data_IF_665708625694
#
_entry.id   IF_665708625694
#
_cell.length_a   1.000
_cell.length_b   1.000
_cell.length_c   1.000
_cell.angle_alpha   90.00
_cell.angle_beta   90.00
_cell.angle_gamma   90.00
#
_symmetry.space_group_name_H-M   'P 1'
#
loop_
_entity.id
_entity.type
_entity.pdbx_description
1 polymer ?
#
# COMPACT_ATOMS: atom_id res chain seq x y z
N UNK A 1 7.39 -72.73 4.58
CA UNK A 1 8.51 -72.27 3.49
C UNK A 1 8.10 -70.41 3.58
N UNK A 2 9.33 -69.55 3.52
CA UNK A 2 9.20 -68.54 4.38
C UNK A 2 8.53 -67.58 2.63
N UNK A 3 8.65 -66.00 3.47
CA UNK A 3 9.07 -65.13 2.89
C UNK A 3 7.44 -64.09 2.55
N UNK A 4 7.11 -63.16 2.59
CA UNK A 4 7.82 -61.71 3.38
C UNK A 4 7.17 -60.41 3.00
N UNK A 5 6.93 -59.06 3.48
CA UNK A 5 6.32 -57.68 2.78
C UNK A 5 4.70 -57.75 3.08
N UNK A 6 4.83 -57.02 3.88
CA UNK A 6 4.41 -55.28 3.54
C UNK A 6 3.15 -54.68 3.43
N UNK A 7 2.79 -53.82 4.24
CA UNK A 7 3.73 -52.43 4.20
C UNK A 7 2.42 -51.97 5.70
N UNK A 8 3.38 -51.52 6.52
CA UNK A 8 3.04 -50.43 7.05
C UNK A 8 2.51 -49.24 6.47
N UNK A 9 0.85 -48.93 6.28
CA UNK A 9 0.77 -47.73 6.06
C UNK A 9 1.02 -46.75 7.35
N UNK A 10 2.68 -45.85 6.81
CA UNK A 10 3.09 -44.88 7.49
C UNK A 10 1.11 -43.87 7.70
N UNK A 11 0.90 -43.65 8.66
CA UNK A 11 0.39 -42.63 9.15
C UNK A 11 0.99 -41.02 8.33
N UNK A 12 1.21 -40.66 7.54
CA UNK A 12 1.71 -39.60 7.59
C UNK A 12 1.01 -38.28 8.48
N UNK A 13 1.94 -38.23 9.74
CA UNK A 13 1.24 -37.14 10.20
C UNK A 13 1.57 -35.68 9.44
N UNK A 14 -0.06 -35.42 9.09
CA UNK A 14 -0.07 -34.28 8.57
C UNK A 14 0.07 -33.38 9.71
N UNK A 15 1.02 -32.75 9.61
CA UNK A 15 1.31 -31.39 10.00
C UNK A 15 0.55 -30.65 9.51
N UNK A 16 -0.77 -30.50 9.44
CA UNK A 16 -1.49 -29.16 9.11
C UNK A 16 -0.55 -28.03 9.44
N UNK A 17 0.17 -27.52 9.39
CA UNK A 17 0.85 -26.45 9.22
C UNK A 17 -0.31 -25.29 8.52
N UNK A 18 -1.64 -24.83 9.29
CA UNK A 18 -2.04 -24.37 9.11
C UNK A 18 -1.78 -22.81 8.90
N UNK A 19 -1.23 -22.57 7.73
CA UNK A 19 -1.07 -21.76 6.90
C UNK A 19 -2.23 -20.58 7.25
N UNK A 20 -2.22 -19.61 8.28
CA UNK A 20 -2.78 -18.67 8.50
C UNK A 20 -3.03 -17.55 7.05
N UNK A 21 -4.20 -18.32 5.98
CA UNK A 21 -4.41 -17.67 4.98
C UNK A 21 -4.85 -16.03 5.52
N UNK A 22 -4.07 -15.06 4.67
CA UNK A 22 -4.42 -13.62 4.75
C UNK A 22 -6.00 -13.79 4.30
N UNK A 23 -7.12 -13.83 5.08
CA UNK A 23 -8.13 -13.49 4.60
C UNK A 23 -9.02 -12.11 4.48
N UNK A 24 -8.41 -11.40 3.80
CA UNK A 24 -8.25 -9.99 2.88
C UNK A 24 -9.05 -9.95 1.96
N UNK A 25 -10.58 -9.13 1.58
CA UNK A 25 -11.65 -9.23 0.55
C UNK A 25 -10.47 -8.21 -0.38
N UNK A 26 -10.02 -9.12 -1.99
CA UNK A 26 -9.70 -8.75 -2.81
C UNK A 26 -10.71 -7.40 -2.91
N UNK A 27 -9.76 -6.01 -4.08
CA UNK A 27 -10.49 -5.31 -4.61
C UNK A 27 -9.88 -4.28 -4.79
N UNK A 28 -10.19 -3.14 -5.40
CA UNK A 28 -10.03 -1.71 -5.68
C UNK A 28 -10.96 -1.06 -5.15
N UNK A 29 -11.16 -0.20 -4.16
CA UNK A 29 -12.02 1.23 -3.93
C UNK A 29 -11.39 2.49 -3.20
N UNK A 30 -12.04 3.43 -4.02
CA UNK A 30 -11.81 4.69 -4.12
C UNK A 30 -11.98 5.29 -2.84
N UNK A 31 -10.87 6.13 -2.62
CA UNK A 31 -11.02 6.88 -1.13
C UNK A 31 -12.06 8.01 -1.43
N UNK A 32 -13.25 7.78 -0.02
CA UNK A 32 -13.83 9.14 0.37
C UNK A 32 -13.77 9.82 1.02
N UNK A 33 -12.54 10.24 1.99
CA UNK A 33 -12.40 11.03 2.93
C UNK A 33 -11.75 12.69 1.98
N UNK A 34 -11.87 13.15 3.15
CA UNK A 34 -11.32 14.88 2.83
C UNK A 34 -10.58 14.87 2.13
N UNK A 35 -9.95 15.40 1.11
CA UNK A 35 -9.39 16.24 -0.17
C UNK A 35 -7.90 17.02 0.63
N UNK A 36 -6.53 16.53 0.34
CA UNK A 36 -5.37 16.91 0.71
C UNK A 36 -4.96 17.48 0.20
N UNK A 37 -4.41 18.49 0.40
CA UNK A 37 -3.00 19.84 -0.56
C UNK A 37 -2.43 19.90 0.27
N UNK A 38 -0.76 19.89 -0.27
CA UNK A 38 0.26 19.86 0.31
C UNK A 38 1.25 20.42 -0.88
N UNK A 39 2.22 21.85 -0.22
CA UNK A 39 3.54 22.37 -0.79
C UNK A 39 4.73 21.00 -0.39
N UNK A 40 5.10 21.08 -1.40
CA UNK A 40 6.43 20.27 -1.42
C UNK A 40 7.46 21.22 -1.60
N UNK A 41 8.39 21.31 -1.07
CA UNK A 41 10.03 22.02 -0.88
C UNK A 41 10.63 21.08 -1.74
N UNK A 42 11.57 21.39 -3.13
CA UNK A 42 12.59 20.48 -3.70
C UNK A 42 13.66 21.30 -3.82
N UNK A 43 14.80 21.01 -3.41
CA UNK A 43 16.24 21.42 -3.23
C UNK A 43 16.60 21.85 -4.84
N UNK A 44 16.15 21.27 -5.69
CA UNK A 44 16.82 21.41 -7.14
C UNK A 44 15.78 20.68 -8.30
N UNK A 45 16.07 20.68 -9.93
CA UNK A 45 15.11 20.89 -11.23
C UNK A 45 14.48 19.78 -11.19
N UNK A 46 13.85 19.12 -9.94
CA UNK A 46 13.18 17.75 -9.93
C UNK A 46 11.58 18.24 -10.19
N UNK A 47 11.21 19.54 -10.64
CA UNK A 47 9.96 19.52 -11.02
C UNK A 47 9.57 18.82 -12.20
N UNK A 48 8.36 18.85 -12.25
CA UNK A 48 7.59 17.62 -13.21
C UNK A 48 6.14 17.44 -12.38
N UNK A 49 5.86 16.41 -13.52
CA UNK A 49 4.20 15.22 -13.37
C UNK A 49 4.40 13.94 -12.40
N UNK A 50 5.64 13.27 -12.55
CA UNK A 50 6.32 12.20 -12.01
C UNK A 50 6.52 12.51 -10.88
N UNK A 51 7.50 13.24 -10.84
CA UNK A 51 7.79 13.68 -8.69
C UNK A 51 5.96 14.11 -8.34
N UNK A 52 5.53 14.84 -8.96
CA UNK A 52 4.09 15.37 -8.18
C UNK A 52 3.48 14.11 -8.39
N UNK A 53 3.25 13.15 -9.04
CA UNK A 53 2.49 12.08 -8.54
C UNK A 53 3.34 11.02 -7.43
N UNK A 54 4.17 11.37 -7.64
CA UNK A 54 5.01 9.83 -6.33
C UNK A 54 4.65 10.98 -5.19
N UNK A 55 5.32 12.08 -4.94
CA UNK A 55 4.92 13.07 -3.99
C UNK A 55 3.00 12.80 -3.52
N UNK A 56 2.60 12.95 -4.65
CA UNK A 56 1.21 12.71 -4.07
C UNK A 56 0.54 11.52 -3.50
N UNK A 57 1.18 10.45 -4.01
CA UNK A 57 1.31 9.05 -3.42
C UNK A 57 1.71 9.30 -1.88
N UNK A 58 2.53 9.54 -1.87
CA UNK A 58 3.21 9.67 -0.29
C UNK A 58 2.25 10.62 0.22
N UNK A 59 1.94 11.39 -0.37
CA UNK A 59 1.11 12.24 0.76
C UNK A 59 -0.44 11.78 0.95
N UNK A 60 -0.77 10.72 0.22
CA UNK A 60 -2.18 9.96 0.11
C UNK A 60 -1.78 9.18 1.17
N UNK A 61 -0.65 8.29 0.96
CA UNK A 61 -0.58 7.42 2.59
C UNK A 61 0.08 7.99 4.26
N UNK A 62 1.10 8.99 3.71
CA UNK A 62 0.69 9.84 4.99
C UNK A 62 -0.94 10.26 5.69
N UNK A 63 -1.19 10.83 5.33
CA UNK A 63 -2.68 11.31 5.17
C UNK A 63 -3.13 10.19 5.81
N UNK A 64 -3.43 8.96 5.46
CA UNK A 64 -4.15 7.82 5.73
C UNK A 64 -3.88 7.36 7.13
N UNK A 65 -2.29 7.77 7.09
CA UNK A 65 -1.77 7.08 8.56
C UNK A 65 -1.84 7.99 9.47
N UNK A 66 -1.80 9.16 9.65
CA UNK A 66 -2.32 10.11 10.39
C UNK A 66 -3.87 10.46 10.64
N UNK A 67 -5.18 10.20 10.15
CA UNK A 67 -6.24 9.90 10.33
C UNK A 67 -7.00 8.61 10.76
N UNK A 68 -5.62 7.33 11.11
CA UNK A 68 -5.68 6.53 11.18
C UNK A 68 -5.63 6.23 12.36
N UNK A 69 -4.47 6.96 13.23
CA UNK A 69 -3.44 6.86 14.29
C UNK A 69 -3.26 5.82 14.17
N UNK A 70 -2.54 5.31 12.73
CA UNK A 70 -1.63 4.04 13.15
C UNK A 70 -0.56 3.93 11.98
N UNK A 71 1.04 3.68 12.44
CA UNK A 71 2.04 3.73 11.55
C UNK A 71 1.96 3.04 10.14
N UNK A 72 1.75 3.94 9.12
CA UNK A 72 1.84 2.71 7.72
C UNK A 72 3.27 3.10 7.34
N UNK A 73 3.72 4.20 7.23
CA UNK A 73 4.94 4.65 5.94
C UNK A 73 6.13 3.29 6.43
N UNK A 74 6.46 2.62 5.37
CA UNK A 74 7.71 1.93 5.62
C UNK A 74 7.39 0.77 6.03
N UNK A 75 5.78 0.34 6.16
CA UNK A 75 5.48 -1.17 6.56
C UNK A 75 5.79 -2.08 5.43
N UNK A 76 6.15 -3.10 5.54
CA UNK A 76 6.24 -4.08 4.35
C UNK A 76 4.87 -4.08 3.68
N UNK A 77 3.98 -4.54 4.18
CA UNK A 77 2.27 -4.61 3.41
C UNK A 77 1.78 -3.75 3.06
N UNK A 78 1.93 -2.63 3.31
CA UNK A 78 1.60 -1.26 2.19
C UNK A 78 2.40 -0.52 1.47
N UNK A 79 2.17 -0.20 0.41
CA UNK A 79 3.07 1.08 -0.62
C UNK A 79 2.25 1.94 -1.10
N UNK A 80 1.86 2.64 -1.16
CA UNK A 80 2.14 3.62 -1.97
C UNK A 80 2.43 4.15 -3.87
N UNK A 81 2.44 4.07 -4.62
CA UNK A 81 2.40 4.19 -6.34
C UNK A 81 1.70 5.26 -6.95
N UNK A 82 2.33 6.21 -7.76
CA UNK A 82 1.07 6.22 -9.34
C UNK A 82 1.42 5.89 -10.01
N UNK A 83 0.18 5.71 -10.86
CA UNK A 83 0.25 4.94 -12.12
C UNK A 83 0.12 5.99 -13.14
N UNK A 84 1.36 6.20 -13.76
CA UNK A 84 1.76 6.83 -14.83
C UNK A 84 0.73 7.01 -16.16
N UNK A 85 0.30 5.61 -16.26
CA UNK A 85 -1.03 5.20 -17.47
C UNK A 85 -2.27 5.61 -17.39
N UNK A 86 -2.38 5.61 -16.16
CA UNK A 86 -4.15 6.02 -15.71
C UNK A 86 -3.99 7.39 -15.00
N UNK A 87 -3.11 8.16 -14.80
CA UNK A 87 -2.41 9.16 -13.93
C UNK A 87 -3.73 9.26 -12.51
N UNK A 88 -3.08 8.22 -12.08
CA UNK A 88 -3.90 7.50 -10.20
C UNK A 88 -3.04 7.51 -9.33
N UNK A 89 -3.72 7.86 -7.52
CA UNK A 89 -2.68 7.22 -6.90
C UNK A 89 -3.41 6.13 -6.32
N UNK A 90 -2.27 5.37 -5.71
CA UNK A 90 -3.05 4.25 -5.32
C UNK A 90 -1.73 3.64 -3.92
N UNK A 91 -2.82 3.35 -2.96
CA UNK A 91 -1.88 2.68 -1.60
C UNK A 91 -2.35 1.03 -2.22
N UNK A 92 -1.51 0.30 -2.18
CA UNK A 92 -1.44 -1.22 -2.48
C UNK A 92 -1.19 -1.98 -1.08
N UNK A 93 -2.36 -2.77 -0.63
CA UNK A 93 -2.02 -3.78 0.39
C UNK A 93 -1.65 -5.30 0.08
N UNK A 94 -0.59 -5.48 0.45
CA UNK A 94 -0.30 -6.79 0.24
C UNK A 94 0.14 -7.97 1.49
N UNK A 95 -0.15 -8.91 1.65
CA UNK A 95 0.60 -10.08 2.45
C UNK A 95 2.44 -9.70 1.92
N UNK A 96 3.06 -9.10 2.79
CA UNK A 96 5.05 -9.35 2.94
C UNK A 96 5.12 -10.47 3.08
N UNK A 97 5.92 -10.79 2.58
CA UNK A 97 7.21 -12.22 3.50
C UNK A 97 8.18 -11.24 4.26
N UNK A 98 8.16 -12.06 5.93
CA UNK A 98 8.96 -11.74 6.59
C UNK A 98 10.64 -11.88 6.26
N UNK A 99 11.35 -12.00 7.02
CA UNK A 99 13.09 -11.95 6.74
C UNK A 99 13.32 -13.75 6.80
N UNK A 100 12.58 -14.79 7.36
CA UNK A 100 11.93 -16.29 7.55
C UNK A 100 11.65 -16.39 6.15
N UNK A 101 10.82 -15.49 5.64
CA UNK A 101 9.81 -16.09 4.54
C UNK A 101 8.79 -16.93 4.53
N UNK A 102 8.28 -16.24 6.01
CA UNK A 102 6.90 -16.57 6.12
C UNK A 102 6.45 -15.28 5.82
N UNK A 103 5.02 -15.80 5.60
CA UNK A 103 3.48 -14.82 4.95
C UNK A 103 3.02 -14.16 6.51
N UNK A 104 2.96 -12.66 6.02
CA UNK A 104 2.41 -12.03 7.33
C UNK A 104 1.42 -11.09 6.61
N UNK A 105 0.13 -10.99 7.47
CA UNK A 105 -1.10 -10.50 6.80
C UNK A 105 -0.54 -9.12 7.73
N UNK A 106 -1.47 -8.02 6.40
CA UNK A 106 -1.77 -6.95 7.05
C UNK A 106 -2.26 -6.83 8.58
N UNK A 107 -1.62 -6.39 9.85
CA UNK A 107 -2.56 -6.54 11.17
C UNK A 107 -3.79 -6.29 11.21
N UNK A 108 -4.46 -6.63 12.13
CA UNK A 108 -6.22 -7.01 11.98
C UNK A 108 -6.67 -5.50 12.58
N UNK A 109 -5.94 -4.45 13.00
CA UNK A 109 -6.24 -3.13 13.19
C UNK A 109 -5.84 -2.28 11.88
N UNK A 110 -5.77 -3.06 10.94
CA UNK A 110 -5.87 -1.81 9.53
C UNK A 110 -7.20 -2.41 9.06
N UNK A 111 -8.41 -1.59 9.10
CA UNK A 111 -9.82 -2.02 8.88
C UNK A 111 -9.61 -1.52 7.02
N UNK A 112 -10.28 -2.00 6.30
CA UNK A 112 -10.36 -1.63 4.87
C UNK A 112 -11.10 -0.74 4.70
N UNK A 113 -12.44 -0.76 5.26
CA UNK A 113 -13.62 0.31 5.13
C UNK A 113 -13.47 1.55 5.95
N UNK A 114 -12.25 1.43 6.73
CA UNK A 114 -12.06 2.62 7.63
C UNK A 114 -10.62 3.43 7.12
N UNK A 115 -10.22 2.39 6.26
CA UNK A 115 -9.26 2.92 5.41
C UNK A 115 -9.40 3.51 4.58
N UNK A 116 -10.70 2.92 3.67
CA UNK A 116 -11.64 3.65 2.45
C UNK A 116 -12.07 4.99 2.70
N UNK A 117 -12.85 5.02 4.00
CA UNK A 117 -13.52 6.24 4.25
C UNK A 117 -12.53 7.53 4.72
N UNK A 118 -10.78 7.00 5.06
CA UNK A 118 -10.24 8.14 5.91
C UNK A 118 -8.97 8.58 4.68
N UNK A 119 -9.10 7.65 3.85
CA UNK A 119 -8.27 8.39 2.43
C UNK A 119 -8.90 9.33 1.83
N UNK A 120 -7.76 10.28 1.67
CA UNK A 120 -8.41 11.06 0.18
C UNK A 120 -8.87 11.08 -1.07
N UNK A 121 -10.60 11.73 -1.00
CA UNK A 121 -10.89 11.51 -2.02
C UNK A 121 -10.04 12.33 -3.57
N UNK A 122 -8.81 13.42 -2.90
CA UNK A 122 -8.23 13.54 -4.19
C UNK A 122 -6.53 14.56 -3.15
N UNK A 123 -5.79 14.30 -3.76
CA UNK A 123 -4.72 14.93 -3.32
C UNK A 123 -4.12 16.11 -4.25
N UNK A 124 -3.93 16.98 -3.91
CA UNK A 124 -2.84 18.73 -4.91
C UNK A 124 -1.83 18.59 -4.49
N UNK A 125 -1.15 18.79 -5.15
CA UNK A 125 0.49 18.76 -5.04
C UNK A 125 1.20 19.80 -5.36
N UNK A 126 1.69 21.22 -4.91
CA UNK A 126 2.62 22.27 -5.22
C UNK A 126 3.85 22.27 -4.86
N UNK A 127 4.69 21.71 -6.37
CA UNK A 127 5.93 21.12 -6.26
C UNK A 127 6.67 22.64 -6.47
N UNK A 128 7.96 23.07 -5.30
CA UNK A 128 8.31 24.54 -5.45
C UNK A 128 9.72 24.35 -4.68
N UNK A 129 10.35 24.70 -5.93
CA UNK A 129 12.29 25.06 -5.54
C UNK A 129 12.46 26.23 -4.76
N UNK A 130 13.49 25.70 -4.05
CA UNK A 130 13.93 26.96 -2.64
C UNK A 130 14.64 27.82 -2.84
N UNK A 131 15.49 27.46 -4.16
CA UNK A 131 16.85 27.81 -4.80
C UNK A 131 16.85 28.46 -6.26
N UNK A 132 15.33 28.31 -6.94
CA UNK A 132 15.25 29.10 -8.17
C UNK A 132 14.20 29.68 -8.21
N UNK A 133 13.91 31.22 -8.73
CA UNK A 133 12.34 31.74 -9.52
C UNK A 133 11.75 31.03 -10.11
N UNK A 134 11.76 29.53 -10.58
CA UNK A 134 10.90 29.06 -11.19
C UNK A 134 9.33 29.02 -10.72
N UNK A 135 8.79 28.38 -11.82
CA UNK A 135 6.98 28.63 -11.22
C UNK A 135 6.73 27.57 -10.66
N UNK A 136 6.41 27.76 -9.47
CA UNK A 136 5.36 26.37 -8.99
C UNK A 136 4.92 25.11 -9.58
N UNK A 137 5.22 23.94 -9.64
CA UNK A 137 4.10 23.02 -10.48
C UNK A 137 3.21 22.52 -9.59
N UNK A 138 1.69 22.89 -9.84
CA UNK A 138 0.75 22.22 -9.13
C UNK A 138 0.08 20.94 -10.06
N UNK A 139 0.15 19.45 -9.56
CA UNK A 139 -0.98 18.65 -9.84
C UNK A 139 -1.92 18.29 -8.99
N UNK A 140 -2.96 17.68 -9.79
CA UNK A 140 -4.07 17.47 -8.87
C UNK A 140 -4.39 15.74 -9.12
N UNK A 141 -4.74 14.82 -8.27
CA UNK A 141 -4.76 13.59 -8.80
C UNK A 141 -6.40 12.93 -7.96
N UNK A 142 -7.58 12.98 -9.04
CA UNK A 142 -9.16 13.04 -8.35
C UNK A 142 -9.07 11.71 -8.00
N UNK A 143 -8.14 10.74 -8.57
CA UNK A 143 -8.57 9.47 -7.91
C UNK A 143 -7.93 8.39 -7.32
N UNK A 144 -8.04 8.65 -6.39
CA UNK A 144 -7.05 7.89 -4.94
C UNK A 144 -7.38 7.19 -4.39
N UNK A 145 -6.75 5.41 -4.55
CA UNK A 145 -7.62 4.04 -4.44
C UNK A 145 -6.69 3.43 -3.76
N UNK A 146 -7.27 2.24 -2.54
CA UNK A 146 -6.72 1.74 -2.06
C UNK A 146 -6.94 0.41 -2.76
N UNK A 147 -5.92 -0.82 -3.01
CA UNK A 147 -6.00 -2.07 -3.59
C UNK A 147 -5.61 -2.96 -2.24
N UNK A 148 -6.16 -3.74 -2.85
CA UNK A 148 -6.27 -5.24 -1.55
C UNK A 148 -5.85 -6.37 -2.50
N UNK A 149 -4.65 -6.86 -2.43
CA UNK A 149 -3.85 -8.21 -3.36
C UNK A 149 -3.40 -8.69 -2.67
N UNK A 150 -3.79 -10.28 -2.93
CA UNK A 150 -3.21 -11.91 -2.04
C UNK A 150 -1.95 -12.45 -2.07
#
# INVERSE_FOLDING_TARGET
MVLLSGCLSQMSENRESETEECNISRGYYQGNGEPVSRTVELSHDEIGEDRCGQEAARIALQSLAERMDVELVGKRWITAYHSMDRDDVWIAVMPAHDTENQKRCPPQEFELETARTLLPSRVTVRLETVETDEAAHECTYRDVYVSVDQ
#
